data_IF_330778828677
#
_entry.id   IF_330778828677
#
_cell.length_a   1.000
_cell.length_b   1.000
_cell.length_c   1.000
_cell.angle_alpha   90.00
_cell.angle_beta   90.00
_cell.angle_gamma   90.00
#
_symmetry.space_group_name_H-M   'P 1'
#
loop_
_entity.id
_entity.type
_entity.pdbx_description
1 polymer ?
#
# COMPACT_ATOMS: atom_id res chain seq x y z
N UNK A 1 10.24 -9.80 1.28
CA UNK A 1 11.72 -8.81 0.08
C UNK A 1 11.34 -9.14 -1.34
N UNK A 2 10.91 -8.11 -1.99
CA UNK A 2 10.54 -8.35 -3.50
C UNK A 2 11.39 -7.70 -4.45
N UNK A 3 12.01 -8.16 -5.50
CA UNK A 3 12.50 -7.14 -6.28
C UNK A 3 11.90 -6.30 -7.54
N UNK A 4 12.16 -5.57 -7.97
CA UNK A 4 11.54 -5.24 -9.12
C UNK A 4 13.06 -4.71 -9.85
N UNK A 5 12.49 -4.57 -11.38
CA UNK A 5 13.67 -4.07 -12.55
C UNK A 5 14.95 -5.09 -13.03
N UNK A 6 15.50 -5.04 -13.54
CA UNK A 6 16.92 -5.29 -14.16
C UNK A 6 17.85 -4.64 -14.17
N UNK A 7 19.12 -5.19 -14.01
CA UNK A 7 20.63 -4.26 -14.48
C UNK A 7 20.10 -3.41 -13.29
N UNK A 8 20.70 -1.78 -13.80
CA UNK A 8 21.34 -0.99 -12.79
C UNK A 8 20.11 0.22 -12.58
N UNK A 9 19.06 -0.26 -12.78
CA UNK A 9 17.54 0.37 -12.75
C UNK A 9 16.78 -0.92 -11.53
N UNK A 10 17.69 -2.05 -10.90
CA UNK A 10 17.24 -2.78 -9.89
C UNK A 10 16.83 -2.22 -8.65
N UNK A 11 15.55 -2.83 -7.60
CA UNK A 11 15.26 -2.12 -6.46
C UNK A 11 15.10 -3.09 -5.35
N UNK A 12 14.59 -3.08 -4.40
CA UNK A 12 13.92 -3.70 -3.23
C UNK A 12 12.43 -3.13 -3.04
N UNK A 13 11.69 -3.79 -2.43
CA UNK A 13 10.78 -3.40 -1.55
C UNK A 13 10.49 -4.89 -0.15
N UNK A 14 10.39 -3.93 1.30
CA UNK A 14 9.94 -5.17 2.34
C UNK A 14 8.53 -4.96 2.76
N UNK A 15 7.92 -5.55 2.61
CA UNK A 15 6.50 -6.10 2.99
C UNK A 15 6.23 -6.70 4.33
N UNK A 16 5.66 -6.11 4.99
CA UNK A 16 5.35 -6.47 6.26
C UNK A 16 4.03 -7.33 6.69
N UNK A 17 3.76 -8.20 6.94
CA UNK A 17 2.21 -8.95 6.88
C UNK A 17 1.31 -8.19 8.10
N UNK A 18 0.00 -7.99 7.83
CA UNK A 18 -0.65 -7.10 8.76
C UNK A 18 -1.85 -8.27 8.72
N UNK A 19 -1.93 -9.26 9.87
CA UNK A 19 -2.80 -9.83 10.05
C UNK A 19 -3.87 -9.70 10.98
N UNK A 20 -4.59 -10.61 11.35
CA UNK A 20 -6.05 -10.61 12.40
C UNK A 20 -7.23 -9.98 11.59
N UNK A 21 -7.81 -10.57 10.76
CA UNK A 21 -8.45 -10.42 9.60
C UNK A 21 -9.46 -10.28 10.21
N UNK A 22 -10.93 -9.83 10.01
CA UNK A 22 -12.21 -8.72 10.42
C UNK A 22 -11.78 -8.55 12.20
N UNK A 23 -11.22 -7.36 12.06
CA UNK A 23 -10.81 -6.64 13.18
C UNK A 23 -11.69 -5.66 13.56
N UNK A 24 -12.15 -5.36 14.45
CA UNK A 24 -13.53 -4.34 14.87
C UNK A 24 -12.34 -2.30 14.49
N UNK A 25 -13.64 -1.92 14.14
CA UNK A 25 -13.17 -0.71 13.94
C UNK A 25 -12.49 0.26 15.42
N UNK A 26 -11.28 1.05 14.97
CA UNK A 26 -11.42 1.85 16.09
C UNK A 26 -12.53 3.04 16.51
N UNK A 27 -13.33 2.99 17.28
CA UNK A 27 -14.43 4.17 17.35
C UNK A 27 -14.29 5.53 18.47
N UNK A 28 -12.46 5.49 18.58
CA UNK A 28 -12.08 6.24 19.39
C UNK A 28 -11.33 7.18 18.71
N UNK A 29 -10.68 6.71 17.63
CA UNK A 29 -9.67 7.86 16.44
C UNK A 29 -10.17 8.83 15.84
N UNK A 30 -9.45 9.06 14.81
CA UNK A 30 -9.94 10.20 13.86
C UNK A 30 -9.08 9.66 12.31
N UNK A 31 -9.31 9.10 11.17
CA UNK A 31 -11.00 8.97 10.95
C UNK A 31 -12.13 8.17 12.14
N UNK A 32 -13.31 8.41 11.87
CA UNK A 32 -13.92 7.75 13.36
C UNK A 32 -15.47 6.97 12.25
N UNK A 33 -15.33 5.99 12.45
CA UNK A 33 -14.57 4.71 12.33
C UNK A 33 -13.35 4.51 11.73
N UNK A 34 -12.51 3.57 11.79
CA UNK A 34 -11.71 3.13 10.98
C UNK A 34 -10.68 1.91 11.59
N UNK A 35 -10.01 0.83 10.53
CA UNK A 35 -9.06 0.19 10.35
C UNK A 35 -9.91 -0.93 10.58
N UNK A 36 -11.21 -1.18 10.44
CA UNK A 36 -11.48 -2.88 10.09
C UNK A 36 -10.93 -3.40 9.00
N UNK A 37 -10.62 -4.10 8.11
CA UNK A 37 -10.26 -4.98 7.72
C UNK A 37 -10.15 -6.32 7.70
N UNK A 38 -11.09 -6.94 6.57
CA UNK A 38 -11.86 -8.40 6.87
C UNK A 38 -10.84 -9.50 6.14
N UNK A 39 -9.49 -9.15 6.02
CA UNK A 39 -8.40 -9.76 5.41
C UNK A 39 -7.06 -9.83 6.16
N UNK A 40 -6.49 -10.77 5.93
CA UNK A 40 -4.81 -9.90 6.24
C UNK A 40 -3.68 -9.90 4.69
N UNK A 41 -2.86 -8.53 4.52
CA UNK A 41 -2.56 -8.03 3.55
C UNK A 41 -0.85 -7.79 4.09
N UNK A 42 0.00 -7.89 2.93
CA UNK A 42 1.20 -6.71 3.57
C UNK A 42 1.17 -5.68 3.12
N UNK A 43 1.88 -4.91 4.21
CA UNK A 43 2.25 -3.10 3.74
C UNK A 43 4.14 -3.07 3.88
N UNK A 44 4.22 -1.99 2.68
CA UNK A 44 5.64 -1.43 2.71
C UNK A 44 6.09 -1.38 3.83
N UNK A 45 7.41 -1.99 4.45
CA UNK A 45 7.80 -1.28 6.01
C UNK A 45 8.39 -0.22 5.58
N UNK A 46 8.84 0.25 4.63
CA UNK A 46 8.93 1.81 4.24
C UNK A 46 8.69 2.36 3.30
N UNK A 47 8.12 3.80 3.42
CA UNK A 47 7.60 4.56 2.02
C UNK A 47 8.54 4.22 1.02
N UNK A 48 7.88 4.66 0.04
CA UNK A 48 8.76 4.38 -1.54
C UNK A 48 9.81 5.58 -1.70
N UNK A 49 11.00 5.59 -2.12
CA UNK A 49 11.99 6.26 -1.87
C UNK A 49 11.89 7.12 -3.33
N UNK A 50 12.49 8.36 -3.16
CA UNK A 50 12.91 8.84 -4.23
C UNK A 50 14.26 8.43 -5.33
N UNK A 51 14.76 6.86 -4.54
CA UNK A 51 15.65 6.53 -6.00
C UNK A 51 14.71 5.62 -6.10
N UNK A 52 13.72 4.73 -5.87
CA UNK A 52 12.51 4.12 -6.33
C UNK A 52 12.14 4.52 -7.34
N UNK A 53 11.68 5.76 -7.88
CA UNK A 53 10.81 6.61 -8.32
C UNK A 53 11.92 7.38 -9.47
N UNK A 54 12.90 7.66 -8.86
CA UNK A 54 14.12 7.74 -10.11
C UNK A 54 13.93 7.00 -11.21
N UNK A 55 14.59 5.29 -10.66
CA UNK A 55 14.27 4.13 -11.51
C UNK A 55 13.74 4.04 -12.39
N UNK A 56 12.16 4.12 -11.77
CA UNK A 56 10.96 4.04 -12.54
C UNK A 56 10.93 5.11 -13.83
N UNK A 57 11.14 6.54 -13.28
CA UNK A 57 11.29 7.34 -14.49
C UNK A 57 12.02 7.31 -15.55
N UNK A 58 13.10 6.72 -14.93
CA UNK A 58 14.88 6.38 -16.45
C UNK A 58 14.16 5.26 -16.79
N UNK A 59 13.39 4.00 -17.12
CA UNK A 59 12.92 3.15 -17.06
C UNK A 59 12.00 3.01 -18.09
N UNK A 60 10.91 3.20 -17.58
CA UNK A 60 9.97 3.49 -17.84
C UNK A 60 9.37 4.73 -18.19
N UNK A 61 9.22 5.69 -17.18
CA UNK A 61 8.46 6.90 -16.89
C UNK A 61 8.60 8.22 -18.39
N UNK A 62 9.95 7.82 -18.57
CA UNK A 62 10.51 8.94 -19.70
C UNK A 62 9.99 8.22 -21.42
N UNK A 63 10.64 6.69 -21.68
CA UNK A 63 9.80 6.11 -22.62
C UNK A 63 8.07 6.21 -22.94
N UNK A 64 7.65 6.25 -22.03
CA UNK A 64 6.09 6.22 -21.77
C UNK A 64 5.33 7.58 -21.48
N UNK A 65 6.03 8.76 -21.29
CA UNK A 65 5.80 10.30 -21.06
C UNK A 65 4.96 10.29 -19.97
N UNK A 66 5.36 8.95 -18.96
CA UNK A 66 4.37 8.88 -17.63
C UNK A 66 6.02 8.95 -16.19
N UNK A 67 6.59 10.20 -16.77
CA UNK A 67 7.17 10.79 -15.59
C UNK A 67 6.74 11.05 -14.21
N UNK A 68 6.71 10.39 -13.29
CA UNK A 68 6.15 10.84 -11.87
C UNK A 68 7.09 12.07 -11.56
N UNK A 69 6.54 13.11 -10.63
CA UNK A 69 6.87 13.98 -10.48
C UNK A 69 7.52 13.57 -8.55
N UNK A 70 8.42 14.36 -8.14
CA UNK A 70 8.74 14.00 -7.31
C UNK A 70 9.99 15.20 -6.71
N UNK A 71 10.57 15.64 -5.28
CA UNK A 71 11.66 16.26 -5.27
C UNK A 71 12.90 15.33 -5.17
N UNK A 72 13.96 15.84 -5.15
CA UNK A 72 15.30 15.40 -4.72
C UNK A 72 15.90 15.97 -3.64
N UNK A 73 15.76 15.37 -2.58
CA UNK A 73 16.06 15.61 -1.21
C UNK A 73 16.95 14.36 -0.65
N UNK A 74 17.07 13.19 -1.42
CA UNK A 74 18.41 12.42 -1.02
C UNK A 74 17.76 11.02 -1.63
N UNK A 75 18.56 9.94 -1.89
CA UNK A 75 17.64 8.80 -2.53
C UNK A 75 17.44 7.56 -1.99
N UNK A 76 17.62 7.89 -0.51
CA UNK A 76 16.79 7.11 0.68
C UNK A 76 15.54 8.08 1.11
N UNK A 77 15.53 9.07 0.74
CA UNK A 77 14.33 10.06 1.74
C UNK A 77 12.85 9.15 0.94
N UNK A 78 12.05 9.22 1.75
CA UNK A 78 10.54 8.73 1.12
C UNK A 78 10.17 10.34 -0.24
N UNK A 79 9.70 9.31 -1.38
CA UNK A 79 9.15 10.24 -2.56
C UNK A 79 7.94 11.23 -1.81
N UNK A 80 8.21 12.38 -2.30
CA UNK A 80 7.00 13.50 -2.08
C UNK A 80 6.79 14.33 -2.91
N UNK A 81 5.69 15.50 -2.88
CA UNK A 81 4.82 15.48 -4.42
C UNK A 81 4.62 14.92 -5.52
N UNK A 82 4.33 14.06 -4.89
CA UNK A 82 3.93 12.36 -6.05
C UNK A 82 2.16 12.73 -5.73
N UNK A 83 1.37 13.09 -6.92
CA UNK A 83 0.13 12.50 -6.78
C UNK A 83 -0.39 11.82 -6.52
N UNK A 84 -1.81 11.28 -6.05
CA UNK A 84 -2.44 10.13 -5.87
C UNK A 84 -2.25 9.19 -7.32
N UNK A 85 -2.44 9.87 -8.00
CA UNK A 85 -2.77 9.34 -9.49
C UNK A 85 -1.27 9.31 -10.66
N UNK A 86 -0.08 10.17 -9.82
CA UNK A 86 1.22 9.46 -9.92
C UNK A 86 1.35 7.79 -9.25
N UNK A 87 0.98 7.95 -7.90
CA UNK A 87 1.24 7.58 -7.34
C UNK A 87 0.33 6.00 -7.88
N UNK A 88 -0.65 6.01 -8.45
CA UNK A 88 -1.12 4.36 -9.31
C UNK A 88 -0.38 4.45 -10.32
N UNK A 89 0.07 5.21 -11.20
CA UNK A 89 0.76 4.73 -12.70
C UNK A 89 1.91 3.69 -11.98
N UNK A 90 2.80 4.50 -11.01
CA UNK A 90 3.70 3.66 -10.17
C UNK A 90 3.04 2.18 -10.11
N UNK A 91 2.14 1.81 -9.27
CA UNK A 91 1.43 1.15 -8.45
C UNK A 91 1.07 0.21 -10.02
N UNK A 92 0.74 0.15 -10.98
CA UNK A 92 0.57 0.02 -11.93
C UNK A 92 1.56 -0.96 -12.96
N UNK A 93 2.82 -0.44 -12.99
CA UNK A 93 4.08 -0.43 -13.35
C UNK A 93 4.66 -1.56 -12.43
N UNK A 94 4.17 -1.64 -11.01
CA UNK A 94 4.63 -2.78 -10.14
C UNK A 94 4.30 -3.87 -10.33
N UNK A 95 2.94 -3.97 -11.06
CA UNK A 95 1.96 -5.23 -10.73
C UNK A 95 2.56 -5.65 -12.85
N UNK A 96 2.48 -4.95 -13.44
CA UNK A 96 2.72 -5.18 -14.67
C UNK A 96 3.95 -5.69 -14.91
N UNK A 97 5.11 -4.60 -14.10
CA UNK A 97 6.48 -5.22 -14.66
C UNK A 97 6.93 -6.74 -13.65
N UNK A 98 5.42 -7.03 -13.36
CA UNK A 98 6.15 -8.91 -12.22
C UNK A 98 4.97 -9.43 -12.91
N UNK A 99 4.59 -9.03 -14.12
CA UNK A 99 3.51 -10.19 -14.76
C UNK A 99 1.61 -10.34 -14.18
N UNK A 100 1.67 -9.25 -13.35
CA UNK A 100 0.80 -9.05 -12.64
C UNK A 100 -0.39 -7.87 -13.62
N UNK A 101 -1.79 -8.43 -13.16
CA UNK A 101 -2.79 -7.51 -13.44
C UNK A 101 -2.23 -5.66 -12.85
N UNK A 102 -2.79 -4.88 -13.69
CA UNK A 102 -2.74 -3.61 -13.29
C UNK A 102 -3.92 -3.03 -12.00
N UNK A 103 -3.35 -2.80 -11.19
CA UNK A 103 -4.22 -2.04 -10.23
C UNK A 103 -5.74 -1.40 -10.25
N UNK A 104 -5.15 -0.05 -11.18
CA UNK A 104 -6.13 0.74 -11.39
C UNK A 104 -6.49 1.01 -12.87
N UNK A 105 -7.59 1.69 -13.52
CA UNK A 105 -7.89 1.77 -14.55
C UNK A 105 -7.52 2.65 -15.22
N UNK A 106 -6.90 3.33 -16.40
CA UNK A 106 -6.83 4.41 -16.83
C UNK A 106 -7.00 4.14 -18.68
N UNK A 107 -7.67 5.21 -18.80
CA UNK A 107 -8.37 5.44 -20.56
C UNK A 107 -7.36 6.23 -21.17
N UNK A 108 -6.53 7.13 -20.54
CA UNK A 108 -5.80 8.32 -20.97
C UNK A 108 -4.39 8.24 -20.56
N UNK A 109 -3.21 8.71 -21.23
CA UNK A 109 -2.21 8.10 -20.91
C UNK A 109 -1.09 9.22 -20.13
N UNK A 110 -1.89 10.60 -19.73
CA UNK A 110 -1.32 11.59 -19.03
C UNK A 110 -0.89 10.92 -17.58
N UNK A 111 0.32 11.28 -17.05
CA UNK A 111 0.71 10.79 -15.57
C UNK A 111 -0.15 11.37 -14.43
N UNK A 112 -0.99 12.28 -14.05
CA UNK A 112 -1.68 12.84 -13.33
C UNK A 112 -3.34 12.81 -13.47
N UNK A 113 -3.50 11.99 -15.24
CA UNK A 113 -4.91 11.90 -15.07
C UNK A 113 -5.92 10.82 -14.45
N UNK A 114 -6.81 11.36 -14.44
CA UNK A 114 -8.36 10.50 -13.58
C UNK A 114 -7.94 9.15 -13.78
N UNK A 115 -7.94 7.89 -12.92
CA UNK A 115 -8.48 6.97 -13.00
C UNK A 115 -9.95 6.06 -13.58
N UNK A 116 -10.01 5.87 -14.37
CA UNK A 116 -11.42 5.60 -14.67
C UNK A 116 -12.06 4.33 -13.87
N UNK A 117 -13.16 3.66 -13.50
CA UNK A 117 -13.69 2.64 -13.01
C UNK A 117 -13.80 1.32 -13.40
N UNK A 118 -13.47 -0.10 -12.96
CA UNK A 118 -13.72 -1.22 -13.41
C UNK A 118 -15.14 -1.40 -13.72
N UNK A 119 -15.40 -1.83 -14.76
CA UNK A 119 -17.12 -2.58 -14.75
C UNK A 119 -16.88 -3.81 -14.86
N UNK A 120 -18.45 -4.24 -15.15
CA UNK A 120 -18.41 -5.79 -14.78
C UNK A 120 -18.01 -7.04 -15.97
N UNK A 121 -17.86 -6.50 -17.06
CA UNK A 121 -17.14 -6.92 -18.20
C UNK A 121 -15.67 -7.22 -18.14
N UNK A 122 -14.81 -6.42 -16.86
CA UNK A 122 -13.17 -6.59 -16.98
C UNK A 122 -12.70 -7.37 -16.30
N UNK A 123 -11.96 -8.04 -16.39
CA UNK A 123 -11.09 -9.39 -15.84
C UNK A 123 -10.27 -8.16 -14.38
N UNK A 124 -10.74 -9.20 -13.19
CA UNK A 124 -10.44 -8.23 -11.46
C UNK A 124 -11.81 -7.27 -11.32
N UNK A 125 -12.64 -7.40 -12.19
CA UNK A 125 -13.88 -6.56 -11.43
C UNK A 125 -14.46 -6.91 -10.20
N UNK A 126 -14.61 -6.40 -8.94
CA UNK A 126 -15.07 -6.72 -8.08
C UNK A 126 -16.01 -5.17 -7.60
N UNK A 127 -17.71 -5.45 -7.49
CA UNK A 127 -18.63 -4.60 -7.12
C UNK A 127 -18.64 -3.71 -5.91
N UNK A 128 -18.04 -4.65 -4.84
CA UNK A 128 -17.69 -4.00 -3.65
C UNK A 128 -16.31 -2.39 -3.63
N UNK A 129 -15.68 -2.66 -4.77
CA UNK A 129 -14.73 -1.92 -4.74
C UNK A 129 -14.22 -1.73 -6.51
N UNK A 130 -14.74 -0.84 -7.28
CA UNK A 130 -14.92 -0.90 -8.38
C UNK A 130 -13.67 0.04 -9.09
N UNK A 131 -12.71 0.92 -8.33
CA UNK A 131 -11.61 1.30 -8.08
C UNK A 131 -10.42 0.78 -8.14
N UNK A 132 -10.35 -0.62 -7.70
CA UNK A 132 -9.66 -1.40 -7.80
C UNK A 132 -9.65 -2.90 -8.58
N UNK A 133 -8.63 -3.31 -9.07
CA UNK A 133 -8.62 -4.66 -9.88
C UNK A 133 -8.79 -5.41 -9.02
N UNK A 134 -9.64 -6.55 -8.56
CA UNK A 134 -9.21 -7.23 -7.07
C UNK A 134 -8.21 -8.51 -8.08
N UNK A 135 -7.79 -8.77 -8.95
CA UNK A 135 -6.44 -9.26 -9.48
C UNK A 135 -5.16 -8.84 -9.44
N UNK A 136 -5.34 -7.80 -8.80
CA UNK A 136 -4.13 -6.82 -8.22
C UNK A 136 -3.19 -7.36 -7.34
N UNK A 137 -2.03 -7.20 -7.17
CA UNK A 137 -1.15 -8.10 -6.30
C UNK A 137 -0.55 -6.50 -5.54
N UNK A 138 -0.61 -5.86 -6.10
CA UNK A 138 -0.04 -4.30 -5.41
C UNK A 138 -0.72 -3.43 -5.63
N UNK A 139 -1.22 -2.70 -4.41
CA UNK A 139 -2.58 -1.44 -4.57
C UNK A 139 -2.11 -0.76 -3.52
N UNK A 140 -2.41 0.91 -3.91
CA UNK A 140 -2.49 1.65 -2.75
C UNK A 140 -3.08 1.68 -1.42
N UNK A 141 -2.61 1.81 -0.44
CA UNK A 141 -3.74 1.00 1.18
C UNK A 141 -4.46 1.93 0.53
N UNK A 142 -6.08 1.62 1.68
CA UNK A 142 -6.81 2.02 2.03
C UNK A 142 -6.50 2.82 3.14
N UNK A 143 -7.75 4.37 4.23
CA UNK A 143 -7.34 4.21 5.24
C UNK A 143 -7.52 3.53 6.16
N UNK A 144 -8.72 2.61 6.06
CA UNK A 144 -8.75 1.52 6.91
C UNK A 144 -7.40 0.53 7.24
N UNK A 145 -6.84 0.09 6.21
CA UNK A 145 -5.12 -0.82 6.04
C UNK A 145 -4.25 0.19 6.25
N UNK A 146 -3.98 1.57 6.12
CA UNK A 146 -3.15 2.69 6.94
C UNK A 146 -3.17 2.56 7.99
N UNK A 147 -4.56 2.74 8.44
CA UNK A 147 -4.82 2.74 9.91
C UNK A 147 -4.08 1.78 10.55
N UNK A 148 -4.71 0.59 10.70
CA UNK A 148 -4.35 -0.66 11.14
C UNK A 148 -3.08 -1.25 11.26
N UNK A 149 -2.51 -0.92 10.22
CA UNK A 149 -0.89 -1.23 10.49
C UNK A 149 -0.51 -0.25 11.11
N UNK A 150 -0.60 1.12 10.92
CA UNK A 150 0.11 1.75 12.37
C UNK A 150 -0.27 1.98 13.89
N UNK A 151 -1.89 1.45 14.07
CA UNK A 151 -2.26 1.42 15.79
C UNK A 151 -2.73 -0.18 16.24
N UNK A 152 -3.10 -0.64 15.65
CA UNK A 152 -3.47 -2.03 15.91
C UNK A 152 -2.51 -2.38 16.53
N UNK A 153 -3.07 -2.85 17.98
CA UNK A 153 -2.72 -4.09 18.52
C UNK A 153 -2.91 -5.42 18.57
N UNK A 154 -2.54 -6.50 17.59
CA UNK A 154 -2.87 -7.54 17.31
C UNK A 154 -3.00 -8.87 18.78
N UNK A 155 -2.20 -8.47 19.85
CA UNK A 155 -2.20 -8.82 21.28
C UNK A 155 -3.65 -8.62 21.91
N UNK A 156 -3.93 -7.63 21.77
CA UNK A 156 -4.87 -6.92 22.79
C UNK A 156 -6.31 -7.07 21.99
N UNK A 157 -6.21 -6.48 20.83
CA UNK A 157 -7.11 -6.49 19.54
C UNK A 157 -7.96 -5.23 20.00
N UNK A 158 -7.17 -4.24 20.40
CA UNK A 158 -6.97 -2.70 20.58
C UNK A 158 -6.32 -1.76 19.87
N UNK A 159 -6.65 -0.56 19.67
CA UNK A 159 -6.03 0.33 18.55
C UNK A 159 -5.60 1.50 19.60
N UNK A 160 -3.71 1.68 20.01
CA UNK A 160 -3.02 2.66 20.44
C UNK A 160 -3.11 3.84 19.89
N UNK A 161 -3.18 5.22 21.03
CA UNK A 161 -3.03 6.93 20.41
C UNK A 161 -2.10 6.85 18.99
N UNK A 162 -0.99 6.67 19.46
CA UNK A 162 0.35 6.88 18.65
C UNK A 162 0.65 5.67 18.19
N UNK A 163 1.15 5.56 16.67
CA UNK A 163 1.93 4.36 15.50
C UNK A 163 3.37 4.14 16.59
N UNK A 164 4.11 4.64 17.42
CA UNK A 164 4.82 3.65 18.40
C UNK A 164 4.32 2.82 19.69
N UNK A 165 3.20 2.46 19.30
CA UNK A 165 2.46 1.41 19.94
C UNK A 165 2.24 2.03 21.45
N UNK A 166 1.77 3.09 21.75
CA UNK A 166 1.33 3.48 22.67
C UNK A 166 0.72 5.02 23.06
N UNK A 167 -0.56 4.96 24.64
CA UNK A 167 -1.32 6.01 24.08
C UNK A 167 -0.73 7.15 24.88
N UNK A 168 0.34 7.21 24.97
CA UNK A 168 1.04 8.25 25.48
C UNK A 168 1.89 9.02 24.36
N UNK A 169 1.92 10.42 24.00
CA UNK A 169 2.25 11.21 23.20
C UNK A 169 4.22 10.78 22.87
N UNK A 170 3.96 10.83 22.14
CA UNK A 170 6.07 11.40 21.74
C UNK A 170 6.52 12.34 22.01
N UNK A 171 7.66 12.39 22.46
CA UNK A 171 8.26 13.90 22.63
C UNK A 171 8.91 14.30 21.40
N UNK A 172 8.80 15.46 21.34
CA UNK A 172 8.68 15.99 19.98
C UNK A 172 10.29 16.83 20.11
N UNK A 173 11.21 16.00 19.20
CA UNK A 173 12.90 16.66 18.74
C UNK A 173 12.87 17.37 17.78
N UNK A 174 14.06 18.28 17.33
CA UNK A 174 14.58 18.65 16.25
C UNK A 174 14.58 17.85 15.06
N UNK A 175 15.02 16.49 15.44
CA UNK A 175 15.28 15.15 14.53
C UNK A 175 14.63 14.26 15.00
N UNK A 176 13.92 14.07 14.78
CA UNK A 176 13.32 12.34 15.56
C UNK A 176 14.25 10.97 14.84
N UNK A 177 15.42 10.69 15.86
CA UNK A 177 15.55 9.38 14.94
C UNK A 177 15.74 8.05 16.01
N UNK A 178 15.23 8.62 17.32
CA UNK A 178 15.48 7.42 18.40
C UNK A 178 14.13 7.07 18.58
N UNK A 179 13.69 5.88 19.39
CA UNK A 179 12.72 5.25 19.32
C UNK A 179 11.34 6.24 20.60
N UNK A 180 10.50 6.53 20.95
CA UNK A 180 9.29 7.51 21.19
C UNK A 180 9.93 9.11 20.90
N UNK A 181 10.39 9.61 19.75
CA UNK A 181 10.85 10.50 19.66
C UNK A 181 9.86 11.11 18.19
N UNK A 182 9.77 12.00 18.21
CA UNK A 182 8.60 12.83 17.17
C UNK A 182 9.32 13.90 16.09
N UNK A 183 9.28 14.02 14.89
CA UNK A 183 10.20 15.69 14.29
C UNK A 183 8.59 16.40 14.56
N UNK A 184 9.39 17.60 14.60
CA UNK A 184 8.22 18.42 15.09
C UNK A 184 7.42 18.72 14.04
N UNK A 185 7.82 18.20 12.35
CA UNK A 185 7.18 18.81 11.07
C UNK A 185 6.07 17.88 10.97
N UNK A 186 5.74 16.78 11.48
CA UNK A 186 4.81 15.45 11.41
C UNK A 186 4.48 14.90 12.45
N UNK A 187 3.58 15.46 13.11
CA UNK A 187 3.11 15.21 14.11
C UNK A 187 2.61 13.93 14.88
N UNK A 188 2.45 13.09 15.47
CA UNK A 188 2.36 11.77 15.41
C UNK A 188 0.97 11.13 16.12
N UNK A 189 0.25 12.20 16.02
CA UNK A 189 -1.11 11.92 16.32
C UNK A 189 -1.87 11.36 15.32
N UNK A 190 -3.19 10.21 15.73
CA UNK A 190 -4.23 10.03 14.88
C UNK A 190 -5.03 11.71 14.07
N UNK A 191 -5.19 12.52 15.08
CA UNK A 191 -5.57 13.72 14.23
C UNK A 191 -4.85 14.80 12.96
N UNK A 192 -3.80 14.05 12.46
CA UNK A 192 -3.28 15.30 11.56
C UNK A 192 -1.99 14.52 10.50
N UNK A 193 -2.23 13.20 10.02
CA UNK A 193 -1.75 12.33 9.39
C UNK A 193 -2.57 12.12 7.84
N UNK A 194 -2.62 14.03 7.10
CA UNK A 194 -2.49 13.58 6.33
C UNK A 194 -0.96 13.14 5.12
N UNK A 195 -0.64 12.17 5.08
CA UNK A 195 0.81 11.76 4.61
C UNK A 195 1.16 11.99 3.41
N UNK A 196 1.66 13.32 2.61
CA UNK A 196 2.08 13.36 1.32
C UNK A 196 2.75 12.11 0.82
N UNK A 197 2.91 11.26 1.66
CA UNK A 197 4.41 10.32 1.55
C UNK A 197 3.54 8.88 0.52
N UNK A 198 4.39 8.71 -0.52
CA UNK A 198 4.14 7.19 -1.09
C UNK A 198 4.43 5.90 -0.46
N UNK A 199 3.35 5.07 0.12
CA UNK A 199 3.09 4.22 0.76
C UNK A 199 2.38 2.94 -0.50
N UNK A 200 2.75 1.50 -0.52
CA UNK A 200 2.19 0.38 -1.20
C UNK A 200 2.11 -0.88 -0.63
N UNK A 201 0.93 -1.39 -0.49
CA UNK A 201 -0.10 -2.62 -0.14
C UNK A 201 0.18 -3.57 -0.73
N UNK A 202 0.62 -4.98 -0.35
CA UNK A 202 0.41 -6.53 -0.92
C UNK A 202 -1.23 -6.97 -0.86
N UNK A 203 -1.82 -7.40 -1.33
CA UNK A 203 -2.83 -7.86 -1.24
C UNK A 203 -2.06 -9.55 -0.85
N UNK A 204 -1.91 -10.24 0.01
CA UNK A 204 -2.15 -11.46 0.68
C UNK A 204 -2.75 -12.50 -0.74
N UNK A 205 -2.12 -12.93 -1.86
CA UNK A 205 -2.27 -14.11 -2.94
C UNK A 205 -2.79 -15.30 -1.61
N UNK A 206 -4.25 -15.00 -1.75
CA UNK A 206 -4.73 -16.70 -0.33
C UNK A 206 -3.38 -17.26 -0.56
N UNK A 207 -3.30 -18.01 0.13
CA UNK A 207 -1.80 -18.97 0.26
C UNK A 207 -2.38 -20.09 -0.84
N UNK A 208 -1.41 -20.19 -2.04
CA UNK A 208 -1.72 -20.85 -2.75
C UNK A 208 -0.36 -21.21 -2.66
N UNK A 209 0.29 -21.95 -1.58
CA UNK A 209 1.30 -23.31 -1.61
C UNK A 209 0.85 -24.06 -0.03
N UNK A 210 -0.62 -24.61 -0.35
CA UNK A 210 -0.72 -25.94 0.12
C UNK A 210 -1.09 -26.58 -0.90
N UNK A 211 -0.23 -27.41 -0.73
CA UNK A 211 -0.46 -29.21 -1.67
C UNK A 211 -1.79 -29.17 -2.35
N UNK A 212 -1.58 -29.74 -3.48
CA UNK A 212 -2.27 -30.88 -4.58
C UNK A 212 -3.00 -31.80 -2.83
N UNK A 213 -3.85 -31.64 -3.14
CA UNK A 213 -4.68 -32.79 -2.70
C UNK A 213 -6.53 -32.91 -3.38
N UNK A 214 -6.29 -33.65 -4.34
CA UNK A 214 -7.25 -34.76 -4.67
C UNK A 214 -8.54 -34.98 -3.31
N UNK A 215 -9.68 -34.44 -3.16
CA UNK A 215 -10.72 -35.31 -2.70
C UNK A 215 -11.83 -35.49 -3.35
N UNK A 216 -11.80 -36.34 -4.19
CA UNK A 216 -13.06 -36.67 -4.58
C UNK A 216 -14.61 -36.70 -4.09
N UNK A 217 -15.32 -35.88 -4.47
CA UNK A 217 -16.81 -35.88 -4.22
C UNK A 217 -17.51 -37.12 -4.79
N UNK A 218 -17.69 -38.06 -3.81
CA UNK A 218 -19.28 -39.45 -4.24
C UNK A 218 -19.66 -39.02 -4.99
N UNK A 219 -19.82 -40.37 -6.29
CA UNK A 219 -20.91 -40.61 -6.80
C UNK A 219 -22.03 -40.90 -5.32
N UNK A 220 -23.24 -40.73 -6.04
CA UNK A 220 -24.31 -41.71 -6.30
C UNK A 220 -25.88 -40.78 -6.17
N UNK A 221 -26.69 -40.92 -6.88
CA UNK A 221 -27.95 -40.82 -7.25
C UNK A 221 -28.47 -41.70 -7.04
N UNK A 222 -30.16 -41.49 -6.16
CA UNK A 222 -30.92 -42.34 -6.84
C UNK A 222 -31.27 -42.19 -8.26
#
# INVERSE_FOLDING_TARGET
MITFEIGGNQFTMNFVDIGNAGNADDTTGRPNPAGAVGYAYGLGKYEVSEDMITKYNRNYGTANSLVITKHTRGVAKPATSVSWNEAARFTNWLNTSTGGSAAYKFTTSGVNDNIALWGSGDAGYDASNPYRNSLATYVLPSMDEWYKAAYYNPTTSTYFDFPNGSNTAPTAVSSGTADGTASASNPPDKALQTSRRLAVSVRTALSGSVAMRLSGKRHHSP
#
